data_IF_358055623028
#
_entry.id   IF_358055623028
#
_cell.length_a   1.000
_cell.length_b   1.000
_cell.length_c   1.000
_cell.angle_alpha   90.00
_cell.angle_beta   90.00
_cell.angle_gamma   90.00
#
_symmetry.space_group_name_H-M   'P 1'
#
loop_
_entity.id
_entity.type
_entity.pdbx_description
1 polymer ?
#
# COMPACT_ATOMS: atom_id res chain seq x y z
N UNK A 1 -11.98 -7.73 -12.32
CA UNK A 1 -11.00 -7.41 -11.00
C UNK A 1 -11.79 -6.33 -10.33
N UNK A 2 -11.45 -5.64 -9.14
CA UNK A 2 -11.72 -4.63 -8.73
C UNK A 2 -10.76 -4.89 -7.40
N UNK A 3 -10.19 -3.25 -7.53
CA UNK A 3 -9.52 -2.60 -6.22
C UNK A 3 -10.38 -1.38 -5.66
N UNK A 4 -10.87 -1.75 -4.22
CA UNK A 4 -11.47 -1.36 -3.63
C UNK A 4 -11.08 -0.83 -2.70
N UNK A 5 -10.94 0.99 -2.43
CA UNK A 5 -10.93 1.72 -1.36
C UNK A 5 -12.03 1.23 -0.14
N UNK A 6 -11.61 0.78 1.20
CA UNK A 6 -12.47 0.37 2.37
C UNK A 6 -13.09 1.95 3.16
N UNK A 7 -14.17 2.38 3.38
CA UNK A 7 -14.53 3.24 3.90
C UNK A 7 -14.25 3.31 5.17
N UNK A 8 -13.88 4.22 5.92
CA UNK A 8 -13.11 4.04 7.68
C UNK A 8 -14.29 3.53 8.28
N UNK A 9 -15.67 3.59 8.46
CA UNK A 9 -16.39 2.85 9.05
C UNK A 9 -16.67 1.20 8.99
N UNK A 10 -16.05 0.82 7.78
CA UNK A 10 -15.99 -0.55 6.86
C UNK A 10 -14.71 -0.98 7.84
N UNK A 11 -13.80 -0.43 7.89
CA UNK A 11 -12.65 -1.33 8.43
C UNK A 11 -12.82 -2.19 9.88
N UNK A 12 -13.46 -1.80 10.49
CA UNK A 12 -13.48 -2.96 11.96
C UNK A 12 -14.37 -4.00 10.91
N UNK A 13 -15.22 -4.30 10.25
CA UNK A 13 -16.13 -5.50 9.81
C UNK A 13 -15.28 -6.40 8.69
N UNK A 14 -14.57 -5.17 8.29
CA UNK A 14 -13.64 -6.34 7.31
C UNK A 14 -12.05 -6.36 7.68
N UNK A 15 -11.56 -5.71 9.18
CA UNK A 15 -10.70 -6.42 9.97
C UNK A 15 -10.14 -8.01 9.89
N UNK A 16 -11.27 -9.00 9.81
CA UNK A 16 -11.01 -10.51 10.05
C UNK A 16 -10.80 -10.95 8.75
N UNK A 17 -10.70 -10.12 8.03
CA UNK A 17 -10.25 -11.03 6.64
C UNK A 17 -9.06 -10.22 5.83
N UNK A 18 -8.42 -9.18 6.28
CA UNK A 18 -7.57 -8.56 5.99
C UNK A 18 -6.07 -8.98 6.82
N UNK A 19 -6.60 -9.12 8.16
CA UNK A 19 -5.08 -8.91 9.27
C UNK A 19 -4.45 -9.61 8.66
N UNK A 20 -4.55 -10.70 8.20
CA UNK A 20 -3.39 -12.00 7.78
C UNK A 20 -2.97 -11.56 6.82
N UNK A 21 -3.08 -10.33 5.71
CA UNK A 21 -2.18 -9.88 4.72
C UNK A 21 -1.41 -9.25 5.32
N UNK A 22 -1.78 -8.10 6.53
CA UNK A 22 -0.88 -6.80 6.64
C UNK A 22 0.02 -7.83 7.81
N UNK A 23 -0.14 -8.65 8.48
CA UNK A 23 0.42 -9.33 9.67
C UNK A 23 1.79 -9.82 8.88
N UNK A 24 2.22 -10.56 7.79
CA UNK A 24 2.85 -11.18 6.54
C UNK A 24 4.21 -10.06 6.43
N UNK A 25 3.42 -8.77 5.87
CA UNK A 25 4.80 -8.05 5.56
C UNK A 25 5.47 -7.31 6.86
N UNK A 26 4.91 -7.36 8.15
CA UNK A 26 4.78 -6.46 9.18
C UNK A 26 6.02 -7.28 10.07
N UNK A 27 5.86 -8.79 9.88
CA UNK A 27 6.65 -9.61 10.46
C UNK A 27 8.34 -9.80 9.29
N UNK A 28 8.44 -9.16 8.43
CA UNK A 28 9.31 -8.45 7.35
C UNK A 28 9.90 -7.26 7.84
N UNK A 29 9.49 -6.56 8.65
CA UNK A 29 9.80 -5.29 8.90
C UNK A 29 10.83 -5.11 9.77
N UNK A 30 11.10 -4.49 10.31
CA UNK A 30 12.59 -3.84 11.14
C UNK A 30 11.54 -3.30 12.89
N UNK A 31 9.94 -3.52 12.78
CA UNK A 31 10.14 -3.19 13.63
C UNK A 31 9.11 -1.84 13.98
N UNK A 32 9.27 -0.74 12.91
CA UNK A 32 8.53 0.55 12.68
C UNK A 32 7.50 0.65 12.82
N UNK A 33 6.16 -0.58 12.70
CA UNK A 33 4.92 -0.83 12.72
C UNK A 33 4.43 -1.75 13.17
N UNK A 34 3.33 -1.93 14.19
CA UNK A 34 2.63 -3.39 14.40
C UNK A 34 1.50 -3.32 13.77
N UNK A 35 0.82 -4.35 13.74
CA UNK A 35 -0.64 -4.51 13.71
C UNK A 35 -1.57 -3.39 14.25
N UNK A 36 -1.40 -3.45 15.56
CA UNK A 36 -2.42 -2.64 16.33
C UNK A 36 -2.51 -0.91 15.68
N UNK A 37 -1.19 -0.46 15.61
CA UNK A 37 -1.26 0.71 15.00
C UNK A 37 -1.53 1.09 14.12
N UNK A 38 -1.67 -0.32 12.75
CA UNK A 38 -2.29 -0.17 11.48
C UNK A 38 -3.68 -0.25 11.57
N UNK A 39 -4.32 -0.98 12.28
CA UNK A 39 -5.61 -1.53 13.02
C UNK A 39 -6.22 0.29 13.22
N UNK A 40 -5.61 1.29 14.35
CA UNK A 40 -5.91 2.52 14.73
C UNK A 40 -5.57 3.24 13.76
N UNK A 41 -4.76 3.51 12.82
CA UNK A 41 -4.69 4.73 11.62
C UNK A 41 -5.91 4.47 10.78
N UNK A 42 -5.98 3.08 10.38
CA UNK A 42 -7.29 3.27 9.65
C UNK A 42 -8.77 3.61 10.12
N UNK A 43 -9.17 3.41 10.80
CA UNK A 43 -10.14 3.53 11.78
C UNK A 43 -10.22 4.93 11.99
N UNK A 44 -9.51 5.95 12.34
CA UNK A 44 -9.25 7.20 12.62
C UNK A 44 -8.88 8.05 11.47
N UNK A 45 -8.90 7.05 10.28
CA UNK A 45 -8.72 7.77 8.75
C UNK A 45 -7.28 8.59 8.32
N UNK A 46 -6.19 8.14 9.32
CA UNK A 46 -4.96 8.49 9.22
C UNK A 46 -4.24 7.61 7.47
N UNK A 47 -4.30 6.48 7.34
CA UNK A 47 -4.34 5.61 6.49
C UNK A 47 -5.62 5.07 5.76
N UNK A 48 -5.55 4.71 4.55
CA UNK A 48 -6.00 4.22 3.50
C UNK A 48 -5.89 2.69 3.39
N UNK A 49 -7.08 1.74 3.40
CA UNK A 49 -7.01 0.43 3.29
C UNK A 49 -7.76 0.44 1.73
N UNK A 50 -7.03 -0.76 1.21
CA UNK A 50 -6.99 -1.13 -0.58
C UNK A 50 -6.90 -2.35 -0.83
N UNK A 51 -8.63 -2.69 -1.42
CA UNK A 51 -8.44 -4.45 -1.28
C UNK A 51 -8.84 -4.41 -2.60
N UNK A 52 -7.55 -5.66 -3.40
CA UNK A 52 -7.80 -6.18 -4.35
C UNK A 52 -8.79 -7.66 -4.51
N UNK A 53 -9.55 -7.58 -5.56
CA UNK A 53 -10.38 -8.69 -5.55
C UNK A 53 -10.62 -9.37 -6.82
N UNK A 54 -10.58 -10.39 -7.45
CA UNK A 54 -10.88 -11.17 -8.81
C UNK A 54 -11.46 -12.20 -8.68
N UNK A 55 -12.23 -13.07 -9.95
CA UNK A 55 -13.01 -14.13 -10.28
C UNK A 55 -11.68 -15.28 -9.65
N UNK A 56 -11.01 -15.22 -10.12
CA UNK A 56 -9.90 -16.34 -10.09
C UNK A 56 -9.19 -16.13 -8.58
N UNK A 57 -9.29 -15.43 -7.85
CA UNK A 57 -8.29 -15.47 -6.34
C UNK A 57 -8.83 -15.17 -5.65
N UNK A 58 -10.31 -14.53 -5.92
CA UNK A 58 -10.52 -13.62 -4.14
C UNK A 58 -9.91 -12.54 -4.46
N UNK A 59 -10.07 -12.61 -2.94
CA UNK A 59 -9.54 -11.53 -2.64
C UNK A 59 -8.30 -11.61 -2.04
N UNK A 60 -7.24 -11.08 -3.12
CA UNK A 60 -5.88 -11.19 -2.95
C UNK A 60 -4.60 -10.83 -2.66
N UNK A 61 -5.34 -9.58 -2.44
CA UNK A 61 -4.05 -7.96 -2.12
C UNK A 61 -4.62 -7.33 -1.24
N UNK A 62 -4.26 -6.80 -0.27
CA UNK A 62 -4.00 -5.23 0.27
C UNK A 62 -3.21 -4.27 -0.15
N UNK A 63 -3.31 -3.14 -0.20
CA UNK A 63 -2.48 -2.09 0.09
C UNK A 63 -2.84 -1.14 0.97
N UNK A 64 -1.79 -0.26 1.71
CA UNK A 64 -2.32 0.35 3.26
C UNK A 64 -1.56 1.89 2.53
N UNK A 65 -2.20 2.88 2.16
CA UNK A 65 -1.63 4.12 1.71
C UNK A 65 -1.81 5.12 2.92
N UNK A 66 -0.94 6.70 2.75
CA UNK A 66 -0.88 7.61 3.38
C UNK A 66 -0.30 8.59 3.23
N UNK A 67 -1.38 9.99 2.97
CA UNK A 67 -0.91 10.96 2.08
C UNK A 67 -0.01 11.70 3.73
N UNK A 68 1.08 12.18 2.88
CA UNK A 68 2.19 12.59 3.48
C UNK A 68 1.93 14.50 2.44
N UNK A 69 2.16 15.43 3.64
CA UNK A 69 1.94 16.79 3.01
C UNK A 69 3.49 17.51 3.42
N UNK A 70 4.21 17.52 1.87
CA UNK A 70 5.13 18.28 2.49
C UNK A 70 5.38 19.41 2.24
N UNK A 71 6.09 20.37 2.55
CA UNK A 71 6.34 21.26 2.16
C UNK A 71 5.68 21.92 0.25
N UNK A 72 6.17 21.20 0.39
CA UNK A 72 6.17 21.87 -2.08
C UNK A 72 5.63 21.59 -2.47
N UNK A 73 5.04 19.74 -2.17
CA UNK A 73 4.27 19.07 -2.75
C UNK A 73 3.30 17.73 -1.71
N UNK A 74 2.06 17.55 -1.92
CA UNK A 74 1.86 15.83 -1.30
C UNK A 74 2.20 14.97 -2.22
N UNK A 75 2.10 13.79 -1.47
CA UNK A 75 2.97 12.41 -1.64
C UNK A 75 2.03 11.32 -0.96
N UNK A 76 1.61 10.40 -1.82
CA UNK A 76 1.16 8.72 -1.50
C UNK A 76 2.11 8.07 -0.94
N UNK A 77 2.49 7.98 0.56
CA UNK A 77 3.02 6.68 0.78
C UNK A 77 2.26 5.53 0.76
N UNK A 78 3.12 4.58 0.06
CA UNK A 78 2.82 3.04 0.59
C UNK A 78 3.39 1.90 1.51
N UNK A 79 2.94 2.56 2.84
CA UNK A 79 3.73 1.95 3.68
C UNK A 79 3.73 0.37 3.85
N UNK A 80 2.70 -0.41 2.90
CA UNK A 80 2.48 -1.98 3.13
C UNK A 80 1.22 -2.73 2.17
N UNK A 81 2.09 -3.41 1.48
CA UNK A 81 1.19 -4.63 0.34
C UNK A 81 1.45 -5.43 1.27
N UNK A 82 0.55 -6.77 1.26
CA UNK A 82 0.47 -7.68 1.12
C UNK A 82 -0.28 -8.34 0.19
N UNK A 83 -0.03 -9.55 -0.24
CA UNK A 83 -0.81 -10.33 -1.43
C UNK A 83 -1.01 -11.74 -1.38
N UNK A 84 -1.52 -12.85 -1.65
CA UNK A 84 -1.26 -14.30 -1.48
C UNK A 84 -0.10 -14.73 -2.47
N UNK A 85 0.43 -15.64 -2.28
CA UNK A 85 1.82 -15.96 -3.11
C UNK A 85 1.82 -15.90 -4.20
N UNK A 86 2.30 -15.39 -5.31
CA UNK A 86 2.53 -15.67 -6.77
C UNK A 86 1.83 -14.37 -7.22
N UNK A 87 1.37 -13.51 -6.32
CA UNK A 87 -0.24 -12.49 -6.91
C UNK A 87 0.23 -11.40 -6.76
N UNK A 88 1.49 -11.07 -6.56
CA UNK A 88 2.17 -9.54 -6.56
C UNK A 88 2.50 -8.74 -8.07
N UNK A 89 2.87 -9.32 -8.83
CA UNK A 89 2.77 -8.98 -9.90
C UNK A 89 1.17 -8.62 -10.49
N UNK A 90 0.04 -9.60 -10.10
CA UNK A 90 -1.12 -8.73 -10.63
C UNK A 90 -1.30 -7.70 -10.07
N UNK A 91 -1.20 -7.80 -8.32
CA UNK A 91 -1.72 -6.67 -7.85
C UNK A 91 -0.57 -5.02 -8.74
N UNK A 92 0.15 -5.39 -9.21
CA UNK A 92 0.67 -4.14 -9.45
C UNK A 92 0.34 -3.76 -10.86
N UNK A 93 -0.09 -4.66 -11.44
CA UNK A 93 -1.06 -4.43 -12.66
C UNK A 93 -2.55 -3.69 -12.48
N UNK A 94 -2.46 -3.58 -11.50
CA UNK A 94 -4.17 -3.47 -11.34
C UNK A 94 -3.87 -1.95 -10.08
N UNK A 95 -2.92 -2.17 -9.48
CA UNK A 95 -2.74 -0.93 -8.60
C UNK A 95 -2.05 0.02 -8.85
N UNK A 96 -0.92 -0.50 -9.90
CA UNK A 96 -0.21 1.04 -9.96
C UNK A 96 0.01 0.88 -11.64
N UNK A 97 -1.09 0.82 -12.37
CA UNK A 97 -1.50 0.77 -13.72
C UNK A 97 -2.18 2.43 -14.16
N UNK A 98 -1.91 3.21 -15.29
CA UNK A 98 -2.85 4.68 -14.94
C UNK A 98 -4.14 4.48 -14.74
N UNK A 99 -5.04 3.58 -15.22
CA UNK A 99 -6.51 3.30 -14.65
C UNK A 99 -7.01 2.64 -13.40
N UNK A 100 -5.89 2.56 -12.19
CA UNK A 100 -5.71 2.65 -11.51
C UNK A 100 -7.00 3.42 -9.92
N UNK A 101 -7.45 2.81 -9.85
CA UNK A 101 -8.39 3.30 -8.50
C UNK A 101 -7.63 4.26 -7.97
N UNK A 102 -6.79 3.71 -7.43
CA UNK A 102 -5.47 4.49 -6.43
C UNK A 102 -4.73 5.69 -6.99
N UNK A 103 -4.00 5.47 -8.66
CA UNK A 103 -3.80 6.64 -8.94
C UNK A 103 -4.82 7.41 -9.49
N UNK A 104 -6.01 7.25 -9.89
CA UNK A 104 -7.13 8.69 -9.92
C UNK A 104 -6.97 8.85 -8.66
N UNK A 105 -7.56 8.04 -7.73
CA UNK A 105 -7.66 9.33 -6.50
C UNK A 105 -6.89 10.05 -6.16
N UNK A 106 -5.29 9.47 -6.18
CA UNK A 106 -4.32 10.59 -6.06
C UNK A 106 -4.12 11.85 -6.57
N UNK A 107 -4.72 11.36 -8.12
CA UNK A 107 -4.21 12.70 -8.90
C UNK A 107 -5.73 13.39 -8.63
N UNK A 108 -6.67 13.22 -8.22
CA UNK A 108 -8.20 14.01 -7.74
C UNK A 108 -7.69 14.57 -6.64
N UNK A 109 -7.08 14.37 -5.26
CA UNK A 109 -6.51 14.61 -4.58
C UNK A 109 -5.01 15.89 -5.14
N UNK A 110 -4.59 16.16 -5.82
CA UNK A 110 -3.40 16.64 -6.56
C UNK A 110 -1.73 16.30 -5.64
N UNK A 111 -1.43 15.21 -5.65
CA UNK A 111 -0.91 13.95 -5.03
C UNK A 111 -0.05 14.50 -6.23
N UNK A 112 1.57 14.04 -6.55
CA UNK A 112 2.03 15.13 -7.08
C UNK A 112 3.39 13.18 -7.57
N UNK A 113 3.28 12.57 -6.12
CA UNK A 113 4.55 11.74 -5.86
C UNK A 113 3.93 10.56 -5.33
N UNK A 114 3.86 9.45 -5.67
CA UNK A 114 4.05 7.89 -5.32
C UNK A 114 5.25 7.41 -4.80
N UNK A 115 5.54 7.43 -3.16
CA UNK A 115 6.71 6.57 -3.11
C UNK A 115 6.62 5.36 -1.69
N UNK A 116 7.11 4.74 -1.56
CA UNK A 116 7.50 3.52 -0.14
C UNK A 116 8.98 3.25 -0.01
N UNK A 117 9.10 2.59 0.89
CA UNK A 117 10.04 1.97 1.71
C UNK A 117 10.61 0.31 0.78
N UNK A 118 11.31 -0.29 -0.31
CA UNK A 118 11.22 -1.31 -0.38
C UNK A 118 12.84 -1.56 -0.69
N UNK A 119 12.73 -3.20 -1.15
CA UNK A 119 14.04 -4.14 -1.20
C UNK A 119 14.46 -3.55 -3.20
N UNK A 120 15.67 -3.92 -2.67
CA UNK A 120 16.39 -3.28 -4.49
C UNK A 120 15.74 -4.31 -5.56
N UNK A 121 15.10 -5.41 -5.03
CA UNK A 121 14.69 -6.84 -5.81
C UNK A 121 13.02 -6.02 -6.27
N UNK A 122 12.54 -5.33 -5.58
CA UNK A 122 10.91 -4.15 -5.81
C UNK A 122 11.54 -2.94 -7.20
N UNK A 123 12.63 -2.91 -7.59
CA UNK A 123 12.99 -1.57 -8.43
C UNK A 123 13.04 -2.28 -9.63
N UNK A 124 13.29 -3.62 -9.70
CA UNK A 124 13.00 -4.45 -11.57
C UNK A 124 11.48 -4.39 -11.72
N UNK A 125 10.40 -5.22 -11.01
CA UNK A 125 9.41 -5.19 -10.77
C UNK A 125 8.02 -4.25 -10.94
N UNK A 126 8.52 -2.87 -10.36
CA UNK A 126 7.99 -1.81 -10.38
C UNK A 126 8.49 -0.47 -11.57
N UNK A 127 9.43 -1.05 -12.53
CA UNK A 127 10.02 -0.17 -13.17
C UNK A 127 9.23 0.10 -14.55
N UNK A 128 8.50 -0.75 -15.01
CA UNK A 128 7.67 -0.59 -15.95
C UNK A 128 6.12 0.12 -15.78
N UNK A 129 6.43 0.65 -14.01
CA UNK A 129 5.07 1.76 -14.24
C UNK A 129 5.80 3.06 -13.28
N UNK A 130 7.30 3.48 -13.94
CA UNK A 130 8.04 4.54 -13.73
C UNK A 130 8.34 4.99 -12.47
N UNK A 131 8.42 3.72 -11.43
CA UNK A 131 9.31 3.80 -10.12
C UNK A 131 10.46 4.04 -10.26
N UNK A 132 11.53 4.72 -9.56
CA UNK A 132 12.62 4.80 -9.77
C UNK A 132 13.17 4.33 -8.60
N UNK A 133 14.76 4.55 -8.22
CA UNK A 133 15.15 4.38 -6.61
C UNK A 133 15.56 6.22 -6.34
N UNK A 134 15.21 6.82 -5.10
CA UNK A 134 15.71 8.21 -5.03
C UNK A 134 16.60 8.35 -3.79
N UNK A 135 15.98 7.45 -2.81
CA UNK A 135 17.14 7.42 -1.73
C UNK A 135 17.33 6.39 -1.27
N UNK A 136 18.98 6.52 -0.38
CA UNK A 136 18.94 5.16 0.32
C UNK A 136 18.75 5.25 2.06
N UNK A 137 17.76 4.67 2.20
CA UNK A 137 17.66 4.69 3.96
C UNK A 137 19.00 3.88 4.71
N UNK A 138 19.82 4.61 5.27
CA UNK A 138 20.89 4.01 6.40
C UNK A 138 20.51 4.31 7.64
N UNK A 139 20.74 2.99 8.46
CA UNK A 139 20.64 2.80 10.05
C UNK A 139 21.69 2.33 10.54
N UNK A 140 21.68 2.49 12.07
CA UNK A 140 22.28 2.37 12.72
C UNK A 140 21.67 1.92 14.38
N UNK A 141 21.74 0.66 14.74
CA UNK A 141 21.57 0.67 16.01
C UNK A 141 22.31 1.08 16.93
N UNK A 142 21.50 1.78 17.97
CA UNK A 142 22.18 2.32 19.48
C UNK A 142 21.81 1.87 20.88
#
# INVERSE_FOLDING_TARGET
MKLIKIETNCIEVTWPYIKDFIQKPLDRSMGERNIENIYYSLIHGQQQLWVAIDEEDGMFGICITQILEYPNFKALSMPLIGTKPHTIKKWFDYGMGDDSPIIKWARELGIKRIEGYARDGWLEMTKKYNFKKYYTVITREI
#
